data_IF_683146681059
#
_entry.id   IF_683146681059
#
_cell.length_a   1.000
_cell.length_b   1.000
_cell.length_c   1.000
_cell.angle_alpha   90.00
_cell.angle_beta   90.00
_cell.angle_gamma   90.00
#
_symmetry.space_group_name_H-M   'P 1'
#
loop_
_entity.id
_entity.type
_entity.pdbx_description
1 polymer ?
#
# COMPACT_ATOMS: atom_id res chain seq x y z
N UNK A 1 5.17 -9.90 3.27
CA UNK A 1 4.39 -9.10 4.12
C UNK A 1 2.50 -9.18 3.55
N UNK A 2 2.89 -10.74 2.86
CA UNK A 2 1.32 -11.53 3.09
C UNK A 2 1.07 -11.88 4.71
N UNK A 3 1.79 -12.26 5.21
CA UNK A 3 1.60 -12.85 7.05
C UNK A 3 0.86 -11.60 7.97
N UNK A 4 1.72 -10.19 7.36
CA UNK A 4 1.17 -9.42 8.23
C UNK A 4 0.19 -8.44 7.56
N UNK A 5 -0.39 -8.56 6.62
CA UNK A 5 -2.04 -8.07 5.84
C UNK A 5 -2.70 -9.05 6.09
N UNK A 6 -2.19 -10.58 6.21
CA UNK A 6 -3.01 -11.60 6.51
C UNK A 6 -3.57 -11.17 8.19
N UNK A 7 -2.71 -10.86 9.23
CA UNK A 7 -3.26 -10.52 10.79
C UNK A 7 -4.27 -9.35 10.71
N UNK A 8 -3.59 -8.13 10.32
CA UNK A 8 -4.45 -7.15 9.81
C UNK A 8 -5.85 -7.20 9.38
N UNK A 9 -5.70 -7.76 8.50
CA UNK A 9 -7.31 -8.21 7.80
C UNK A 9 -8.35 -9.29 8.73
N UNK A 10 -7.51 -9.71 9.47
CA UNK A 10 -8.59 -10.93 10.06
C UNK A 10 -8.92 -10.13 11.21
N UNK A 11 -8.06 -9.31 11.63
CA UNK A 11 -8.36 -8.54 12.79
C UNK A 11 -9.56 -7.43 12.50
N UNK A 12 -9.53 -7.16 11.30
CA UNK A 12 -10.57 -6.18 11.23
C UNK A 12 -11.88 -6.63 10.61
N UNK A 13 -11.36 -7.91 10.51
CA UNK A 13 -12.84 -8.90 9.59
C UNK A 13 -13.58 -9.63 10.98
N UNK A 14 -13.03 -9.84 12.27
CA UNK A 14 -13.19 -10.84 13.29
C UNK A 14 -12.97 -12.45 12.98
N UNK A 15 -12.30 -12.60 11.88
CA UNK A 15 -11.85 -13.76 12.23
C UNK A 15 -10.31 -14.24 12.91
N UNK A 16 -10.13 -15.80 12.53
CA UNK A 16 -8.80 -15.87 13.28
C UNK A 16 -7.77 -15.79 12.73
N UNK A 17 -6.86 -15.10 13.55
CA UNK A 17 -5.76 -14.02 13.24
C UNK A 17 -4.56 -15.16 12.62
N UNK A 18 -4.62 -16.37 13.79
CA UNK A 18 -3.50 -17.02 13.52
C UNK A 18 -3.77 -18.01 12.11
N UNK A 19 -4.90 -18.85 11.74
CA UNK A 19 -5.16 -18.85 10.72
C UNK A 19 -4.97 -18.39 9.02
N UNK A 20 -5.44 -16.89 9.58
CA UNK A 20 -5.11 -16.02 8.14
C UNK A 20 -3.28 -15.64 8.46
N UNK A 21 -2.80 -15.75 9.13
CA UNK A 21 -1.20 -15.34 9.50
C UNK A 21 -0.84 -16.36 8.83
N UNK A 22 -0.84 -17.86 9.20
CA UNK A 22 -0.53 -19.14 8.19
C UNK A 22 -0.73 -18.86 6.79
N UNK A 23 -2.01 -18.64 6.91
CA UNK A 23 -2.17 -18.70 4.86
C UNK A 23 -1.70 -17.55 4.66
N UNK A 24 -0.72 -16.71 4.81
CA UNK A 24 -0.14 -15.45 4.79
C UNK A 24 1.61 -16.60 4.74
N UNK A 25 1.67 -16.77 5.59
CA UNK A 25 3.29 -18.25 5.85
C UNK A 25 3.03 -18.72 4.31
N UNK A 26 1.94 -19.25 4.06
CA UNK A 26 1.87 -20.63 3.36
C UNK A 26 2.23 -20.22 1.52
N UNK A 27 1.93 -18.73 1.22
CA UNK A 27 1.78 -17.93 0.05
C UNK A 27 3.64 -17.58 -0.01
N UNK A 28 3.69 -17.40 0.76
CA UNK A 28 5.32 -17.05 1.32
C UNK A 28 6.43 -18.07 1.30
N UNK A 29 5.67 -19.52 1.04
CA UNK A 29 6.36 -20.53 1.84
C UNK A 29 7.21 -20.79 -0.20
N UNK A 30 8.74 -21.29 0.09
CA UNK A 30 9.47 -21.00 -0.71
C UNK A 30 9.25 -22.52 -1.56
N UNK A 31 8.44 -23.62 -1.05
CA UNK A 31 8.30 -24.69 -2.54
C UNK A 31 7.06 -23.92 -3.54
N UNK A 32 5.86 -23.34 -2.37
CA UNK A 32 4.68 -22.81 -3.21
C UNK A 32 5.41 -21.63 -3.86
N UNK A 33 6.41 -20.32 -3.73
CA UNK A 33 6.52 -19.70 -4.66
C UNK A 33 7.49 -20.61 -6.13
N UNK A 34 8.48 -21.48 -5.92
CA UNK A 34 8.67 -22.17 -6.98
C UNK A 34 8.23 -22.98 -8.30
N UNK A 35 6.85 -23.57 -7.37
CA UNK A 35 5.64 -24.17 -8.15
C UNK A 35 5.25 -23.20 -8.74
N UNK A 36 4.81 -21.60 -8.19
CA UNK A 36 4.34 -21.03 -9.11
C UNK A 36 5.04 -20.23 -10.27
N UNK A 37 6.21 -19.91 -10.12
CA UNK A 37 7.23 -19.56 -10.78
C UNK A 37 7.57 -20.94 -12.76
N UNK A 38 7.45 -22.02 -12.17
CA UNK A 38 6.91 -23.16 -12.86
C UNK A 38 6.43 -23.05 -13.69
N UNK A 39 6.15 -22.23 -14.64
CA UNK A 39 4.96 -22.23 -15.85
C UNK A 39 4.83 -23.35 -16.64
N UNK A 40 5.54 -23.71 -17.14
CA UNK A 40 6.13 -24.45 -17.75
C UNK A 40 5.23 -26.40 -17.75
N UNK A 41 5.17 -26.47 -16.49
CA UNK A 41 4.32 -27.96 -16.51
C UNK A 41 3.10 -27.38 -15.64
N UNK A 42 2.03 -27.86 -16.07
CA UNK A 42 0.50 -27.40 -15.13
C UNK A 42 0.39 -28.44 -13.75
N UNK A 43 0.13 -27.78 -12.91
CA UNK A 43 -0.14 -28.15 -11.84
C UNK A 43 -1.56 -28.66 -11.51
N UNK A 44 -2.06 -29.33 -10.93
CA UNK A 44 -3.38 -29.67 -9.82
C UNK A 44 -3.53 -30.01 -8.35
N UNK A 45 -4.11 -28.99 -7.79
CA UNK A 45 -4.24 -29.64 -5.92
C UNK A 45 -5.65 -30.31 -6.55
N UNK A 46 -5.81 -31.06 -5.53
CA UNK A 46 -7.28 -31.83 -5.72
C UNK A 46 -7.98 -31.98 -6.74
N UNK A 47 -7.16 -32.05 -7.86
CA UNK A 47 -7.95 -32.25 -9.14
C UNK A 47 -8.53 -30.39 -9.86
N UNK A 48 -8.29 -29.36 -8.87
CA UNK A 48 -8.33 -28.14 -9.60
C UNK A 48 -7.19 -27.90 -10.08
N UNK A 49 -7.05 -27.01 -11.53
CA UNK A 49 -5.87 -26.00 -11.76
C UNK A 49 -5.32 -25.35 -11.18
N UNK A 50 -4.11 -25.61 -10.66
CA UNK A 50 -3.22 -23.80 -10.11
C UNK A 50 -2.99 -23.06 -11.17
N UNK A 51 -3.76 -22.03 -11.54
CA UNK A 51 -3.29 -21.22 -12.45
C UNK A 51 -2.18 -20.53 -12.51
N UNK A 52 -1.60 -20.59 -12.76
CA UNK A 52 0.10 -19.97 -13.29
C UNK A 52 -0.18 -18.80 -14.08
N UNK A 53 0.04 -17.85 -13.70
CA UNK A 53 0.36 -16.66 -15.26
C UNK A 53 1.87 -16.27 -15.20
N UNK A 54 2.30 -16.10 -16.53
CA UNK A 54 3.07 -15.62 -16.74
C UNK A 54 3.36 -14.80 -18.04
N UNK A 55 3.90 -13.55 -18.06
CA UNK A 55 3.80 -12.42 -18.71
C UNK A 55 4.95 -12.31 -19.67
N UNK A 56 4.81 -12.56 -21.14
CA UNK A 56 5.88 -12.55 -21.97
C UNK A 56 5.32 -10.97 -22.62
N UNK A 57 6.87 -9.85 -22.59
CA UNK A 57 6.54 -8.85 -23.24
C UNK A 57 7.74 -8.47 -23.72
N UNK A 58 8.07 -8.64 -25.04
CA UNK A 58 9.25 -8.65 -25.71
C UNK A 58 10.67 -10.00 -25.41
N UNK A 59 11.67 -10.13 -24.73
CA UNK A 59 12.61 -11.46 -24.48
C UNK A 59 12.27 -11.19 -23.25
N UNK A 60 11.64 -10.41 -22.42
CA UNK A 60 11.28 -10.74 -20.89
C UNK A 60 9.98 -11.47 -20.33
N UNK A 61 10.29 -12.11 -19.71
CA UNK A 61 9.16 -13.36 -19.22
C UNK A 61 9.25 -13.20 -17.49
N UNK A 62 8.13 -12.15 -17.18
CA UNK A 62 7.79 -12.37 -15.77
C UNK A 62 6.57 -12.96 -15.16
N UNK A 63 7.03 -13.78 -14.02
CA UNK A 63 5.59 -14.60 -13.53
C UNK A 63 5.35 -14.00 -12.57
N UNK A 64 3.86 -14.38 -12.19
CA UNK A 64 3.17 -14.15 -10.67
C UNK A 64 3.80 -14.86 -9.82
N UNK A 65 4.36 -13.48 -8.72
CA UNK A 65 4.72 -13.56 -7.39
C UNK A 65 3.75 -13.56 -5.85
N UNK A 66 3.22 -14.31 -5.62
CA UNK A 66 2.42 -14.56 -4.10
C UNK A 66 3.15 -13.60 -3.25
N UNK A 67 4.18 -13.95 -3.04
CA UNK A 67 5.12 -12.94 -1.82
C UNK A 67 5.14 -11.82 -2.26
N UNK A 68 5.37 -11.10 -3.21
CA UNK A 68 4.78 -9.97 -3.91
C UNK A 68 3.62 -9.22 -3.66
N UNK A 69 2.27 -9.68 -3.71
CA UNK A 69 1.15 -9.76 -4.11
C UNK A 69 0.78 -9.43 -3.31
N UNK A 70 -0.52 -7.94 -2.68
CA UNK A 70 -1.36 -8.32 -1.24
C UNK A 70 -2.84 -8.40 -1.82
N UNK A 71 -3.33 -8.72 -2.79
CA UNK A 71 -4.79 -9.10 -3.80
C UNK A 71 -4.72 -10.42 -2.94
N UNK A 72 -4.65 -11.69 -3.35
CA UNK A 72 -4.75 -12.75 -2.92
C UNK A 72 -4.69 -13.18 -1.45
N UNK A 73 -3.83 -12.32 -0.96
CA UNK A 73 -4.33 -12.49 0.47
C UNK A 73 -5.32 -12.02 1.45
N UNK A 74 -5.69 -10.58 1.16
CA UNK A 74 -7.12 -9.94 1.78
C UNK A 74 -8.17 -11.09 0.96
N UNK A 75 -8.70 -11.69 -0.10
CA UNK A 75 -9.54 -12.18 -0.61
C UNK A 75 -9.31 -13.63 0.50
N UNK A 76 -8.51 -13.83 0.19
CA UNK A 76 -8.32 -15.35 1.23
C UNK A 76 -8.89 -14.92 2.70
N UNK A 77 -8.83 -13.58 3.45
CA UNK A 77 -8.90 -13.57 4.64
C UNK A 77 -10.72 -13.20 4.60
N UNK A 78 -10.77 -12.78 3.32
CA UNK A 78 -12.43 -12.64 3.31
C UNK A 78 -13.21 -13.61 2.80
N UNK A 79 -12.61 -14.60 2.26
CA UNK A 79 -13.29 -15.96 2.22
C UNK A 79 -12.91 -16.73 3.29
N UNK A 80 -11.85 -16.76 4.25
CA UNK A 80 -11.84 -17.70 5.65
C UNK A 80 -12.73 -16.96 6.73
N UNK A 81 -13.43 -15.61 6.44
CA UNK A 81 -14.44 -15.35 7.41
C UNK A 81 -15.65 -16.16 7.43
N UNK A 82 -16.46 -16.39 6.15
CA UNK A 82 -17.35 -17.00 5.82
C UNK A 82 -16.90 -18.54 6.34
N UNK A 83 -15.98 -19.11 5.82
CA UNK A 83 -15.99 -20.35 6.13
C UNK A 83 -15.37 -20.95 7.14
N UNK A 84 -14.78 -20.16 8.30
CA UNK A 84 -14.58 -20.32 9.57
C UNK A 84 -16.09 -19.85 10.06
N UNK A 85 -16.77 -18.97 10.01
CA UNK A 85 -18.27 -18.37 10.46
C UNK A 85 -18.83 -19.90 10.13
N UNK A 86 -19.24 -20.51 9.09
CA UNK A 86 -19.93 -21.43 8.61
C UNK A 86 -19.28 -23.00 9.49
N UNK A 87 -18.09 -22.81 9.18
CA UNK A 87 -17.46 -23.94 10.47
C UNK A 87 -18.21 -24.07 11.76
N UNK A 88 -17.81 -23.22 12.47
CA UNK A 88 -18.50 -22.60 13.51
C UNK A 88 -19.76 -23.07 14.00
N UNK A 89 -20.63 -22.88 13.09
CA UNK A 89 -22.12 -23.13 13.44
C UNK A 89 -22.67 -24.33 12.90
N UNK A 90 -21.72 -25.36 12.39
CA UNK A 90 -21.96 -26.94 12.17
C UNK A 90 -21.29 -27.60 13.10
N UNK A 91 -19.65 -27.31 13.81
CA UNK A 91 -19.11 -28.03 14.28
C UNK A 91 -19.19 -27.95 16.15
N UNK A 92 -19.39 -28.78 16.82
CA UNK A 92 -19.92 -29.11 18.32
C UNK A 92 -19.16 -28.26 18.79
N UNK A 93 -19.40 -27.27 19.82
CA UNK A 93 -18.04 -26.64 20.54
C UNK A 93 -16.55 -27.12 20.58
N UNK A 94 -16.86 -28.24 21.65
CA UNK A 94 -15.53 -29.06 22.14
C UNK A 94 -14.87 -29.63 20.95
N UNK A 95 -14.93 -29.59 19.38
CA UNK A 95 -14.44 -29.82 18.63
C UNK A 95 -13.73 -28.68 17.74
N UNK A 96 -14.46 -27.53 17.99
CA UNK A 96 -13.52 -26.52 16.92
C UNK A 96 -12.69 -26.02 17.33
N UNK A 97 -12.07 -26.63 18.47
CA UNK A 97 -10.45 -25.78 18.44
C UNK A 97 -9.30 -26.40 17.78
N UNK A 98 -10.25 -28.06 17.05
CA UNK A 98 -9.32 -29.12 16.10
C UNK A 98 -9.61 -28.60 14.79
N UNK A 99 -10.86 -29.11 14.29
CA UNK A 99 -11.65 -28.95 13.29
C UNK A 99 -12.19 -27.86 12.27
N UNK A 100 -12.51 -26.56 13.21
CA UNK A 100 -12.28 -25.45 12.57
C UNK A 100 -10.69 -24.59 11.90
N UNK A 101 -9.70 -25.05 12.79
CA UNK A 101 -8.61 -24.59 12.14
C UNK A 101 -7.95 -25.91 10.75
N UNK A 102 -8.17 -27.17 11.65
CA UNK A 102 -7.77 -27.89 10.34
C UNK A 102 -8.92 -27.98 8.99
N UNK A 103 -10.26 -28.09 8.89
CA UNK A 103 -10.82 -27.63 7.69
C UNK A 103 -10.69 -26.45 7.05
N UNK A 104 -10.90 -25.39 7.97
CA UNK A 104 -10.08 -24.00 7.30
C UNK A 104 -8.81 -23.85 6.27
N UNK A 105 -8.04 -24.56 6.54
CA UNK A 105 -6.26 -24.63 6.05
C UNK A 105 -6.80 -25.80 4.73
N UNK A 106 -7.21 -26.63 5.21
CA UNK A 106 -7.57 -27.88 3.75
C UNK A 106 -8.43 -27.04 2.61
N UNK A 107 -9.67 -26.54 3.33
CA UNK A 107 -10.30 -25.52 2.01
C UNK A 107 -9.63 -24.64 1.53
N UNK A 108 -8.78 -23.87 2.67
CA UNK A 108 -8.26 -23.09 1.89
C UNK A 108 -7.35 -22.17 1.20
N UNK A 109 -6.24 -23.55 1.43
CA UNK A 109 -5.16 -23.48 0.96
C UNK A 109 -4.96 -23.89 -0.63
N UNK A 110 -6.35 -24.81 -1.19
CA UNK A 110 -6.39 -24.87 -2.51
C UNK A 110 -7.11 -23.90 -3.08
N UNK A 111 -8.12 -23.44 -2.60
CA UNK A 111 -9.03 -22.54 -2.97
C UNK A 111 -7.96 -21.06 -3.46
N UNK A 112 -7.12 -21.01 -2.08
CA UNK A 112 -6.41 -19.51 -2.63
C UNK A 112 -5.48 -19.69 -3.86
N UNK A 113 -4.92 -20.98 -3.95
CA UNK A 113 -3.77 -21.04 -5.24
C UNK A 113 -4.86 -20.77 -6.71
N UNK A 114 -6.01 -21.89 -6.60
CA UNK A 114 -6.93 -22.17 -7.87
C UNK A 114 -7.50 -21.54 -8.05
N UNK A 115 -8.16 -20.18 -7.34
CA UNK A 115 -9.32 -19.21 -7.59
C UNK A 115 -8.88 -17.77 -6.90
N UNK A 116 -8.32 -18.01 -5.68
CA UNK A 116 -8.48 -16.98 -5.05
C UNK A 116 -7.17 -15.98 -5.97
N UNK A 117 -5.84 -16.34 -5.91
CA UNK A 117 -4.37 -16.02 -6.78
C UNK A 117 -5.26 -15.38 -8.34
N UNK A 118 -5.69 -16.49 -8.83
CA UNK A 118 -6.14 -15.61 -10.44
C UNK A 118 -7.04 -14.78 -10.36
N UNK A 119 -7.57 -14.03 -9.19
CA UNK A 119 -9.08 -13.53 -8.91
C UNK A 119 -7.84 -11.99 -9.01
N UNK A 120 -6.90 -12.58 -8.30
CA UNK A 120 -6.00 -11.06 -8.02
C UNK A 120 -4.89 -10.98 -8.90
N UNK A 121 -4.67 -12.24 -9.70
CA UNK A 121 -4.16 -11.71 -11.25
C UNK A 121 -4.81 -10.70 -12.17
N UNK A 122 -6.51 -10.83 -12.48
CA UNK A 122 -7.29 -10.73 -13.34
C UNK A 122 -7.24 -9.05 -12.88
N UNK A 123 -7.71 -9.15 -11.16
CA UNK A 123 -7.77 -7.87 -10.88
C UNK A 123 -6.62 -6.63 -10.91
N UNK A 124 -5.23 -7.48 -10.75
CA UNK A 124 -4.13 -6.64 -10.94
C UNK A 124 -4.28 -6.08 -12.50
N UNK A 125 -4.39 -6.73 -13.53
CA UNK A 125 -4.45 -6.90 -15.16
C UNK A 125 -5.52 -5.80 -15.24
N UNK A 126 -6.35 -5.89 -14.75
CA UNK A 126 -7.60 -4.87 -14.92
C UNK A 126 -7.04 -3.04 -14.60
N UNK A 127 -6.36 -3.04 -13.61
CA UNK A 127 -5.79 -2.03 -13.13
C UNK A 127 -4.53 -1.88 -13.90
N UNK A 128 -3.97 -2.22 -14.39
CA UNK A 128 -2.65 -2.19 -15.70
C UNK A 128 -3.41 -1.78 -16.30
N UNK A 129 -4.40 -2.06 -16.85
CA UNK A 129 -5.31 -1.24 -18.73
C UNK A 129 -5.79 -0.18 -18.33
N UNK A 130 -6.17 -0.19 -17.15
CA UNK A 130 -6.67 1.22 -17.17
C UNK A 130 -5.27 2.25 -16.59
N UNK A 131 -4.75 1.76 -15.78
CA UNK A 131 -3.18 2.99 -15.77
C UNK A 131 -2.86 3.26 -17.40
N UNK A 132 -2.55 2.11 -17.59
CA UNK A 132 -2.23 2.09 -19.30
C UNK A 132 -3.17 3.62 -20.29
N UNK A 133 -4.35 2.73 -20.18
CA UNK A 133 -5.13 3.45 -21.10
C UNK A 133 -4.98 5.02 -20.53
N UNK A 134 -4.90 5.16 -19.15
CA UNK A 134 -4.93 6.87 -18.94
C UNK A 134 -3.72 7.45 -19.00
N UNK A 135 -2.18 6.61 -19.21
CA UNK A 135 -1.05 7.24 -19.39
C UNK A 135 -1.06 7.36 -20.81
N UNK A 136 -1.55 6.70 -22.09
CA UNK A 136 -1.33 6.67 -22.82
C UNK A 136 -2.42 7.94 -23.40
N UNK A 137 -3.65 8.09 -22.85
CA UNK A 137 -4.39 9.12 -23.25
C UNK A 137 -3.68 10.38 -22.67
N UNK A 138 -2.99 10.86 -21.48
CA UNK A 138 -2.66 11.89 -21.32
C UNK A 138 -1.80 11.81 -19.95
N UNK A 139 -0.72 12.08 -19.81
CA UNK A 139 0.99 11.66 -19.16
C UNK A 139 0.59 12.78 -17.55
N UNK A 140 -0.54 13.57 -18.12
CA UNK A 140 -1.01 14.70 -16.86
C UNK A 140 -1.82 14.19 -16.18
N UNK A 141 -2.74 13.97 -16.47
CA UNK A 141 -3.88 13.41 -16.15
C UNK A 141 -3.91 11.98 -15.39
N UNK A 142 -2.83 10.99 -16.07
CA UNK A 142 -2.64 9.73 -14.94
C UNK A 142 -1.67 10.14 -13.93
N UNK A 143 -0.85 11.29 -14.25
CA UNK A 143 -0.02 11.54 -12.85
C UNK A 143 -0.87 12.86 -11.79
N UNK A 144 -2.24 12.90 -12.46
CA UNK A 144 -3.24 14.02 -10.98
C UNK A 144 -3.98 13.04 -10.88
N UNK A 145 -3.67 11.58 -11.17
CA UNK A 145 -5.06 10.54 -10.48
C UNK A 145 -4.06 9.70 -9.64
N UNK A 146 -3.18 9.12 -10.52
CA UNK A 146 -1.90 8.42 -9.23
C UNK A 146 -1.40 9.38 -7.96
N UNK A 147 -1.44 10.78 -8.02
CA UNK A 147 -0.81 11.89 -7.16
C UNK A 147 -2.22 11.60 -6.09
N UNK A 148 -3.16 11.89 -6.55
CA UNK A 148 -4.99 12.25 -5.98
C UNK A 148 -4.77 11.11 -4.93
N UNK A 149 -5.23 9.81 -5.91
CA UNK A 149 -5.39 8.02 -5.24
C UNK A 149 -4.45 7.47 -4.72
N UNK A 150 -3.01 7.72 -4.79
CA UNK A 150 -2.10 6.79 -4.00
C UNK A 150 -2.61 7.13 -2.48
N UNK A 151 -2.43 8.07 -1.77
CA UNK A 151 -2.82 8.40 -0.19
C UNK A 151 -4.04 7.32 -0.02
N UNK A 152 -5.18 7.33 -0.65
CA UNK A 152 -6.70 6.52 -0.65
C UNK A 152 -5.97 4.98 -0.46
N UNK A 153 -5.05 4.58 -1.33
CA UNK A 153 -4.53 3.30 -1.28
C UNK A 153 -3.95 2.79 -0.48
N UNK A 154 -3.18 3.88 0.35
CA UNK A 154 -2.51 3.65 1.46
C UNK A 154 -3.32 3.07 2.53
N UNK A 155 -4.12 3.99 2.67
CA UNK A 155 -5.48 3.76 3.90
C UNK A 155 -6.47 2.32 3.68
N UNK A 156 -6.26 1.80 2.11
CA UNK A 156 -7.25 0.51 2.19
C UNK A 156 -6.00 -0.48 1.65
N UNK A 157 -4.54 -0.01 1.67
CA UNK A 157 -3.59 -0.78 1.67
C UNK A 157 -3.30 -1.73 0.26
N UNK A 158 -4.58 -0.84 -0.27
CA UNK A 158 -4.19 -1.57 -1.79
C UNK A 158 -2.92 -0.83 -2.95
N UNK A 159 -1.99 0.03 -2.64
CA UNK A 159 -1.20 0.96 -3.11
C UNK A 159 0.12 -0.07 -3.29
N UNK A 160 -0.02 -1.33 -2.24
CA UNK A 160 0.95 -2.41 -2.69
C UNK A 160 0.32 -3.51 -3.51
N UNK A 161 -0.66 -3.87 -4.29
CA UNK A 161 -1.25 -4.10 -4.95
C UNK A 161 -0.68 -4.14 -6.24
N UNK A 162 -0.16 -2.47 -6.50
CA UNK A 162 0.23 -1.37 -7.77
C UNK A 162 1.43 -2.08 -8.25
N UNK A 163 2.51 -2.38 -7.00
CA UNK A 163 3.82 -2.30 -7.03
C UNK A 163 4.08 -3.62 -7.92
N UNK A 164 3.83 -4.74 -8.11
CA UNK A 164 3.88 -5.96 -9.61
C UNK A 164 3.41 -4.81 -10.71
N UNK A 165 3.00 -3.91 -11.20
CA UNK A 165 2.29 -3.24 -12.15
C UNK A 165 4.09 -2.24 -12.34
N UNK A 166 4.33 -1.20 -11.71
CA UNK A 166 5.58 -0.64 -11.80
C UNK A 166 7.24 -1.68 -12.09
N UNK A 167 6.72 -2.97 -11.51
CA UNK A 167 8.33 -3.92 -11.76
C UNK A 167 7.67 -4.87 -13.10
N UNK A 168 6.66 -4.55 -13.51
CA UNK A 168 6.79 -4.76 -14.90
C UNK A 168 6.78 -4.17 -16.14
N UNK A 169 6.36 -3.12 -15.61
CA UNK A 169 6.77 -1.79 -16.17
C UNK A 169 8.22 -1.43 -16.41
N UNK A 170 9.14 -1.31 -15.64
CA UNK A 170 10.42 -1.62 -15.50
C UNK A 170 10.92 -2.62 -16.10
N UNK A 171 10.57 -3.87 -16.18
CA UNK A 171 10.84 -5.29 -17.20
C UNK A 171 10.62 -4.85 -18.53
N UNK A 172 9.60 -4.58 -19.04
CA UNK A 172 9.48 -4.15 -20.56
C UNK A 172 10.01 -3.15 -20.79
N UNK A 173 10.03 -1.95 -20.36
CA UNK A 173 9.95 -0.68 -20.71
C UNK A 173 11.22 -0.14 -20.42
N UNK A 174 12.27 -0.29 -19.25
CA UNK A 174 13.16 0.05 -18.68
C UNK A 174 12.57 0.73 -17.69
N UNK A 175 11.59 1.30 -17.58
CA UNK A 175 10.94 2.89 -16.86
C UNK A 175 9.65 2.47 -16.01
N UNK A 176 9.58 3.20 -15.03
CA UNK A 176 8.09 3.04 -14.33
C UNK A 176 7.92 4.57 -14.23
N UNK A 177 6.23 5.13 -14.26
CA UNK A 177 5.93 6.20 -13.84
C UNK A 177 5.00 6.19 -12.60
N UNK A 178 5.02 4.89 -12.14
CA UNK A 178 3.16 5.02 -11.03
C UNK A 178 4.61 5.48 -10.14
N UNK A 179 5.49 4.70 -9.39
CA UNK A 179 5.96 4.92 -8.02
C UNK A 179 6.94 6.76 -8.20
N UNK A 180 7.36 7.22 -9.15
CA UNK A 180 7.66 8.67 -9.17
C UNK A 180 6.21 9.34 -9.45
N UNK A 181 5.05 9.47 -9.71
CA UNK A 181 3.66 9.77 -9.30
C UNK A 181 3.17 9.83 -7.97
N UNK A 182 3.53 8.59 -7.17
CA UNK A 182 3.46 8.55 -5.92
C UNK A 182 3.97 9.48 -4.94
N UNK A 183 5.28 9.80 -5.18
CA UNK A 183 5.87 10.85 -4.68
C UNK A 183 5.32 11.93 -4.52
N UNK A 184 5.08 12.68 -5.10
CA UNK A 184 3.75 14.04 -4.88
C UNK A 184 2.67 13.65 -4.05
N UNK A 185 2.14 12.37 -3.74
CA UNK A 185 0.96 11.70 -2.69
C UNK A 185 1.51 11.92 -1.43
N UNK A 186 3.00 11.52 -1.64
CA UNK A 186 3.84 11.13 0.01
C UNK A 186 4.37 12.28 0.40
N UNK A 187 4.60 13.47 -0.78
CA UNK A 187 4.94 14.94 0.13
C UNK A 187 4.01 15.22 0.55
N UNK A 188 2.60 15.73 -0.24
CA UNK A 188 1.58 15.92 0.15
C UNK A 188 0.88 15.56 1.36
N UNK A 189 1.20 14.33 1.63
CA UNK A 189 1.02 13.94 3.14
C UNK A 189 1.50 14.99 4.45
N UNK A 190 3.18 14.74 4.09
CA UNK A 190 4.13 15.35 4.83
C UNK A 190 3.65 16.84 4.92
N UNK A 191 3.33 17.07 3.95
CA UNK A 191 2.86 18.66 3.73
C UNK A 191 1.41 19.00 4.91
N UNK A 192 0.87 18.43 4.54
CA UNK A 192 -0.76 18.19 5.05
C UNK A 192 -0.49 18.28 7.01
N UNK A 193 0.43 17.35 6.85
CA UNK A 193 0.97 16.83 8.38
C UNK A 193 1.79 17.95 9.02
N UNK A 194 2.26 18.87 8.18
CA UNK A 194 3.09 19.82 8.45
C UNK A 194 2.13 21.17 8.58
N UNK A 195 0.91 21.56 7.39
CA UNK A 195 -0.06 22.27 8.02
C UNK A 195 -0.65 22.20 9.79
N UNK A 196 -1.16 20.91 9.92
CA UNK A 196 -1.56 20.49 11.08
C UNK A 196 -0.69 20.95 12.32
N UNK A 197 0.77 20.50 12.16
CA UNK A 197 1.22 20.80 13.48
C UNK A 197 1.65 22.27 13.55
N UNK A 198 1.79 23.05 12.77
CA UNK A 198 1.70 24.82 12.23
C UNK A 198 0.70 25.28 13.11
N UNK A 199 -0.85 24.73 12.80
CA UNK A 199 -1.85 25.03 13.20
C UNK A 199 -2.36 25.12 14.31
N UNK A 200 -1.93 23.39 15.33
CA UNK A 200 -2.67 23.17 16.71
C UNK A 200 -2.07 23.82 17.17
N UNK A 201 -2.96 24.14 18.71
CA UNK A 201 -2.61 24.36 19.78
C UNK A 201 -2.15 23.32 20.45
N UNK A 202 -1.99 22.00 20.61
CA UNK A 202 -2.32 20.68 21.37
C UNK A 202 -0.49 20.20 21.14
N UNK A 203 0.04 20.59 22.25
CA UNK A 203 1.59 19.61 22.28
C UNK A 203 1.46 18.83 21.71
N UNK A 204 0.77 17.91 22.76
CA UNK A 204 0.50 16.16 22.08
C UNK A 204 0.48 16.41 20.64
N UNK A 205 -0.32 16.72 19.40
CA UNK A 205 -0.30 16.66 18.21
C UNK A 205 0.57 17.53 17.68
N UNK A 206 0.88 18.21 18.21
CA UNK A 206 2.58 19.09 17.35
C UNK A 206 3.40 17.92 17.28
N UNK A 207 3.53 17.43 18.41
CA UNK A 207 4.82 16.43 18.58
C UNK A 207 4.69 14.93 17.69
N UNK A 208 3.14 14.98 17.81
CA UNK A 208 2.98 13.64 16.42
C UNK A 208 3.43 14.15 15.47
N UNK A 209 2.41 15.16 14.62
CA UNK A 209 2.25 15.84 13.68
C UNK A 209 4.31 16.16 13.05
N UNK A 210 4.90 16.63 13.58
CA UNK A 210 6.59 16.84 13.61
C UNK A 210 6.77 15.35 13.72
N UNK A 211 6.94 14.68 13.82
CA UNK A 211 7.45 13.24 14.09
C UNK A 211 6.50 12.57 12.30
N UNK A 212 5.83 12.58 12.06
CA UNK A 212 4.91 12.19 10.73
C UNK A 212 5.41 13.21 9.74
N UNK A 213 6.08 14.23 9.79
CA UNK A 213 6.48 15.13 9.05
C UNK A 213 8.01 14.29 8.10
N UNK A 214 8.31 14.57 9.69
CA UNK A 214 10.10 14.05 9.03
C UNK A 214 10.00 12.23 8.82
N UNK A 215 8.71 11.85 9.13
CA UNK A 215 8.34 10.30 8.38
C UNK A 215 8.44 9.96 6.95
N UNK A 216 7.41 11.22 6.73
CA UNK A 216 6.69 11.46 5.08
C UNK A 216 8.10 11.42 4.41
N UNK A 217 8.54 12.81 4.60
CA UNK A 217 9.34 13.21 4.39
C UNK A 217 10.33 13.27 3.65
N UNK A 218 11.39 12.64 5.17
CA UNK A 218 12.90 11.75 4.61
C UNK A 218 12.47 10.80 4.21
N UNK A 219 12.22 9.48 4.72
CA UNK A 219 12.17 8.31 4.57
C UNK A 219 11.02 7.77 3.47
N UNK A 220 9.83 8.62 3.44
CA UNK A 220 8.46 8.15 2.44
C UNK A 220 7.70 7.64 3.02
N UNK A 221 7.81 7.39 4.45
CA UNK A 221 6.90 6.44 5.22
C UNK A 221 5.64 7.54 5.64
N UNK A 222 4.38 7.12 5.32
CA UNK A 222 3.46 8.01 5.39
C UNK A 222 2.16 8.13 5.75
N UNK A 223 2.08 6.06 7.04
CA UNK A 223 1.39 5.95 7.58
C UNK A 223 1.22 6.49 8.89
N UNK A 224 2.18 7.31 9.38
CA UNK A 224 2.08 8.35 10.68
C UNK A 224 1.11 9.44 10.32
N UNK A 225 1.64 9.98 9.22
CA UNK A 225 1.00 11.52 8.68
C UNK A 225 -0.36 11.07 8.41
N UNK A 226 -0.74 9.95 7.82
CA UNK A 226 -2.27 9.78 7.27
C UNK A 226 -3.08 9.45 8.56
N UNK A 227 -2.74 8.30 9.87
CA UNK A 227 -3.73 8.08 10.44
C UNK A 227 -3.32 9.12 12.03
N UNK A 228 -1.89 9.09 12.12
CA UNK A 228 -1.64 10.09 13.27
C UNK A 228 -2.72 11.61 13.15
N UNK A 229 -2.69 12.04 11.84
CA UNK A 229 -3.14 13.23 11.63
C UNK A 229 -3.93 13.60 10.67
N UNK A 230 -3.31 13.42 9.37
CA UNK A 230 -5.24 13.94 8.28
C UNK A 230 -6.18 13.17 8.20
N UNK A 231 -6.05 12.03 8.22
CA UNK A 231 -7.60 11.13 8.11
C UNK A 231 -8.45 11.68 9.45
N UNK A 232 -7.66 11.47 10.51
CA UNK A 232 -8.25 11.95 11.77
C UNK A 232 -9.11 13.17 11.93
N UNK A 233 -8.74 14.27 11.07
CA UNK A 233 -9.08 15.35 10.93
C UNK A 233 -10.27 15.89 9.74
N UNK A 234 -9.60 14.37 8.51
CA UNK A 234 -10.52 14.69 7.53
C UNK A 234 -9.93 15.30 6.46
N UNK A 235 -10.24 16.99 6.69
CA UNK A 235 -10.18 18.03 5.84
C UNK A 235 -8.33 17.71 5.61
N UNK A 236 -7.74 17.86 6.56
CA UNK A 236 -6.13 18.11 6.08
C UNK A 236 -5.38 16.44 5.03
N UNK A 237 -6.32 14.84 5.20
CA UNK A 237 -6.13 14.46 3.79
C UNK A 237 -7.00 14.92 2.47
N UNK A 238 -8.29 15.86 2.43
CA UNK A 238 -8.62 15.98 1.33
C UNK A 238 -7.56 16.98 0.72
N UNK A 239 -6.83 18.13 1.73
CA UNK A 239 -5.93 19.14 1.26
C UNK A 239 -4.71 18.00 0.76
N UNK A 240 -4.07 17.10 1.00
CA UNK A 240 -3.21 16.20 0.90
C UNK A 240 -3.90 15.73 -0.64
N UNK A 241 -4.55 15.50 -0.77
CA UNK A 241 -5.34 14.55 -1.97
C UNK A 241 -4.99 15.35 -3.21
N UNK A 242 -5.90 16.64 -2.98
CA UNK A 242 -5.52 17.63 -3.70
C UNK A 242 -4.33 18.44 -4.35
N UNK A 243 -3.95 18.44 -3.64
CA UNK A 243 -2.23 19.26 -3.98
C UNK A 243 -1.45 18.01 -4.25
N UNK A 244 -1.55 16.83 -3.86
CA UNK A 244 -1.22 15.53 -4.94
C UNK A 244 -1.32 15.04 -5.87
N UNK A 245 -2.47 15.88 -6.24
CA UNK A 245 -3.18 15.73 -7.45
C UNK A 245 -2.23 16.86 -8.63
N UNK A 246 -2.04 18.06 -8.52
CA UNK A 246 -1.45 18.75 -8.77
C UNK A 246 0.29 18.82 -8.65
N UNK A 247 0.61 17.99 -7.91
CA UNK A 247 1.99 17.22 -7.98
C UNK A 247 1.88 16.61 -9.05
N UNK A 248 1.39 15.54 -8.74
CA UNK A 248 1.46 14.87 -9.59
C UNK A 248 1.18 14.83 -11.06
N UNK A 249 -0.01 16.23 -11.75
CA UNK A 249 0.24 16.51 -12.86
C UNK A 249 1.09 16.80 -13.39
N UNK A 250 1.84 17.65 -12.48
CA UNK A 250 3.03 18.26 -12.85
C UNK A 250 4.51 17.21 -13.17
N UNK A 251 4.44 16.40 -12.94
CA UNK A 251 5.20 15.03 -13.02
C UNK A 251 5.15 14.48 -13.91
N UNK A 252 3.76 14.24 -14.35
CA UNK A 252 2.95 13.75 -15.76
C UNK A 252 3.17 14.77 -17.04
N UNK A 253 3.00 15.57 -16.80
CA UNK A 253 3.35 16.71 -17.82
C UNK A 253 5.13 16.57 -18.45
N UNK A 254 5.87 16.54 -16.94
CA UNK A 254 7.43 15.89 -17.61
C UNK A 254 7.82 15.22 -17.50
N UNK A 255 7.09 14.18 -17.90
CA UNK A 255 7.22 12.43 -18.18
C UNK A 255 8.08 12.16 -17.35
N UNK A 256 7.94 12.21 -15.99
CA UNK A 256 8.81 11.79 -15.16
C UNK A 256 8.50 9.92 -14.68
N UNK A 257 9.84 9.80 -15.06
CA UNK A 257 9.62 7.98 -14.73
C UNK A 257 11.05 7.24 -13.62
N UNK A 258 10.97 6.27 -13.21
CA UNK A 258 12.53 5.73 -12.29
C UNK A 258 12.68 4.47 -13.39
N UNK A 259 13.48 3.62 -12.74
CA UNK A 259 13.80 2.52 -13.53
C UNK A 259 13.82 1.56 -11.73
N UNK A 260 13.82 2.00 -10.64
CA UNK A 260 14.18 1.50 -9.51
C UNK A 260 12.88 1.66 -8.76
N UNK A 261 12.56 0.64 -7.27
CA UNK A 261 11.58 0.68 -6.70
C UNK A 261 12.55 1.43 -5.33
N UNK A 262 12.37 2.52 -5.28
CA UNK A 262 12.54 3.17 -3.95
C UNK A 262 11.57 4.04 -3.60
N UNK A 263 11.51 4.16 -1.86
CA UNK A 263 10.43 4.81 -1.36
C UNK A 263 10.32 6.36 -1.32
N UNK A 264 9.38 7.76 -1.91
CA UNK A 264 9.48 8.26 -2.03
C UNK A 264 9.70 8.98 -0.44
N UNK A 265 10.97 9.46 -0.88
CA UNK A 265 11.52 10.35 0.64
C UNK A 265 12.55 11.38 -0.19
N UNK A 266 13.17 12.23 0.65
CA UNK A 266 14.11 13.10 0.44
C UNK A 266 15.60 12.25 -0.06
N UNK A 267 15.61 11.06 0.88
CA UNK A 267 16.96 10.24 0.95
C UNK A 267 16.90 9.32 -0.55
N UNK A 268 15.77 9.35 -0.93
CA UNK A 268 15.90 8.30 -2.18
C UNK A 268 15.88 9.50 -3.82
N UNK A 269 15.70 10.87 -3.43
CA UNK A 269 14.90 11.80 -4.19
C UNK A 269 15.64 11.15 -5.79
N UNK A 270 17.25 11.33 -5.50
CA UNK A 270 18.49 10.93 -6.32
C UNK A 270 18.34 9.80 -7.38
N UNK A 271 17.00 8.72 -6.46
CA UNK A 271 16.74 8.03 -8.00
C UNK A 271 16.07 8.04 -9.05
N UNK A 272 15.59 9.08 -9.22
CA UNK A 272 15.06 9.54 -10.02
C UNK A 272 15.44 10.77 -10.98
N UNK A 273 16.83 11.19 -10.97
CA UNK A 273 17.98 11.32 -11.07
C UNK A 273 18.64 11.51 -12.30
N UNK A 274 18.70 9.98 -12.21
CA UNK A 274 19.30 9.06 -13.61
C UNK A 274 19.01 9.33 -14.88
N UNK A 275 17.60 10.11 -14.94
CA UNK A 275 17.18 9.75 -16.06
C UNK A 275 16.93 11.21 -16.94
N UNK A 276 17.41 11.97 -16.74
CA UNK A 276 17.72 13.18 -17.11
C UNK A 276 16.95 14.21 -16.25
N UNK A 277 18.05 15.70 -16.39
CA UNK A 277 17.56 16.62 -15.75
C UNK A 277 16.52 17.48 -15.78
N UNK A 278 16.36 17.31 -17.21
CA UNK A 278 14.76 17.80 -17.28
C UNK A 278 13.26 16.61 -16.36
N UNK A 279 13.35 15.64 -17.04
CA UNK A 279 11.90 14.66 -15.45
C UNK A 279 12.49 14.97 -14.07
N UNK A 280 13.89 15.12 -13.99
CA UNK A 280 14.17 15.30 -12.57
C UNK A 280 13.80 16.24 -11.94
N UNK A 281 14.09 17.98 -12.61
CA UNK A 281 13.59 19.18 -12.33
C UNK A 281 12.15 19.26 -12.02
N UNK A 282 11.03 18.27 -12.97
CA UNK A 282 9.78 18.12 -12.94
C UNK A 282 9.33 17.23 -11.43
N UNK A 283 9.95 16.62 -11.29
CA UNK A 283 10.26 15.61 -10.08
C UNK A 283 9.73 16.19 -8.75
N UNK A 284 11.17 17.60 -8.55
CA UNK A 284 11.41 18.07 -7.60
C UNK A 284 10.11 19.23 -7.49
N UNK A 285 10.23 19.66 -8.59
CA UNK A 285 8.91 20.90 -8.43
C UNK A 285 7.57 19.95 -8.14
N UNK A 286 7.34 18.95 -8.85
CA UNK A 286 5.82 18.11 -8.41
C UNK A 286 5.91 17.80 -6.80
N UNK A 287 7.13 17.57 -5.98
CA UNK A 287 6.82 17.58 -5.03
C UNK A 287 6.54 18.66 -4.20
N UNK A 288 7.34 19.54 -4.16
CA UNK A 288 7.71 20.51 -3.72
C UNK A 288 6.26 21.45 -3.56
N UNK A 289 5.49 21.45 -4.96
CA UNK A 289 3.97 22.13 -4.96
C UNK A 289 3.17 21.27 -4.44
N UNK A 290 3.22 20.04 -3.83
CA UNK A 290 2.58 18.89 -3.31
C UNK A 290 2.67 19.02 -1.90
N UNK A 291 3.63 19.55 -1.43
CA UNK A 291 4.32 19.31 -0.20
C UNK A 291 3.74 21.02 0.31
N UNK A 292 4.59 22.43 0.03
CA UNK A 292 3.62 23.38 0.18
C UNK A 292 1.95 23.16 -0.03
N UNK A 293 1.50 23.24 -1.36
CA UNK A 293 0.41 23.22 -1.23
C UNK A 293 -0.58 22.59 -0.38
N UNK A 294 -0.09 21.54 0.06
CA UNK A 294 -0.66 20.48 1.21
C UNK A 294 -0.57 21.31 2.30
N UNK A 295 0.63 21.99 2.78
CA UNK A 295 1.06 22.11 4.00
C UNK A 295 -0.07 24.07 4.19
N UNK A 296 -0.02 24.87 3.06
CA UNK A 296 -0.46 26.08 3.17
C UNK A 296 -2.36 25.71 3.32
N UNK A 297 -2.82 25.00 2.29
CA UNK A 297 -4.20 24.38 2.21
C UNK A 297 -4.91 23.78 3.00
N UNK A 298 -4.38 23.22 3.75
CA UNK A 298 -4.43 22.33 5.38
C UNK A 298 -3.95 23.49 6.58
N UNK A 299 -3.56 24.49 6.69
CA UNK A 299 -3.43 26.05 7.29
C UNK A 299 -4.46 26.58 6.75
N UNK A 300 -4.70 27.23 5.60
CA UNK A 300 -6.00 28.10 5.75
C UNK A 300 -7.38 27.12 5.88
N UNK A 301 -7.78 25.99 5.13
CA UNK A 301 -9.08 25.51 5.46
C UNK A 301 -9.18 24.87 7.21
N UNK A 302 -8.05 24.51 7.85
CA UNK A 302 -7.91 24.24 9.49
C UNK A 302 -8.67 23.21 9.55
N UNK A 303 -8.67 22.65 10.54
CA UNK A 303 -9.63 21.74 11.07
C UNK A 303 -10.21 21.89 12.98
N UNK A 304 -10.89 20.89 13.06
CA UNK A 304 -11.51 21.12 14.25
C UNK A 304 -10.26 20.57 15.61
N UNK A 305 -9.07 21.38 15.89
CA UNK A 305 -8.22 20.99 16.67
C UNK A 305 -8.98 20.39 17.80
N UNK A 306 -7.78 19.59 19.15
CA UNK A 306 -8.22 18.85 19.98
C UNK A 306 -8.20 19.76 20.79
N UNK A 307 -8.89 20.00 22.04
CA UNK A 307 -8.71 20.95 22.83
C UNK A 307 -7.26 20.87 24.02
N UNK A 308 -6.19 22.16 23.79
CA UNK A 308 -5.31 22.15 24.69
C UNK A 308 -5.19 21.42 25.66
N UNK A 309 -4.20 20.32 26.23
CA UNK A 309 -4.55 19.51 26.98
C UNK A 309 -3.71 20.80 28.40
N UNK A 310 -4.47 20.97 29.06
CA UNK A 310 -3.99 21.82 30.17
C UNK A 310 -3.18 20.84 31.12
N UNK A 311 -1.83 21.26 31.22
CA UNK A 311 -0.81 20.47 31.87
C UNK A 311 -1.12 19.54 32.27
N UNK A 312 -0.88 18.04 32.16
CA UNK A 312 -0.64 16.61 32.95
C UNK A 312 0.42 16.41 32.15
N UNK A 313 1.36 16.98 33.51
CA UNK A 313 2.82 16.21 33.68
C UNK A 313 2.56 14.72 33.01
N UNK A 314 3.76 14.74 32.20
CA UNK A 314 4.16 13.28 31.55
C UNK A 314 4.52 12.34 32.65
N UNK A 315 4.00 11.34 32.80
CA UNK A 315 4.34 10.28 33.60
C UNK A 315 5.78 10.04 33.13
N UNK A 316 6.55 10.21 34.18
CA UNK A 316 7.81 9.94 34.48
C UNK A 316 8.45 8.72 34.05
N UNK A 317 9.37 8.89 32.76
CA UNK A 317 9.89 7.20 32.80
C UNK A 317 10.27 6.10 34.44
N UNK A 318 9.02 5.56 34.57
CA UNK A 318 9.80 4.80 35.44
C UNK A 318 10.25 3.57 35.11
N UNK A 319 11.49 3.60 34.11
CA UNK A 319 13.20 2.44 34.74
C UNK A 319 12.65 1.50 35.99
N UNK A 320 12.34 0.54 36.09
CA UNK A 320 12.29 -0.27 36.66
C UNK A 320 12.10 -1.62 36.52
N UNK A 321 13.08 -2.05 35.86
CA UNK A 321 14.34 -3.05 36.86
C UNK A 321 13.45 -4.31 36.82
N UNK A 322 13.77 -5.47 36.00
CA UNK A 322 13.33 -6.70 36.23
C UNK A 322 13.72 -7.59 35.31
N UNK A 323 15.12 -8.10 35.18
CA UNK A 323 15.28 -9.44 35.37
C UNK A 323 14.60 -11.10 35.08
#
# INVERSE_FOLDING_TARGET
MPVFLGYTAAKALKCNEIIAMVLGGFLCYPQVDALIQDTSTATVIFGLPVVKAAWTIGESTKVFSYTESVIPILLAVLVLMYVERFLKKYVPEILQIIVVPGVSLIVMLPLTLCLLGPVGIVIGNVIQVVYYALMNFNALLGGAVVGSLWGVLVIFGAHRALLPVGLNDVAVSGRQNLLAFAGAANFAQGGAALGVMLKTKNEQLKGVSASAVISAVLVGITEPAIYGCNLRFKRPMVCAIVAGAIGGAIMGAGGVYGDAFANNGVLTIFTYAAFGMTPFVFYLVGCLVAFVGACVATYVVGFEDLPATVGEKAPAASVAAQA
#
